data_IF_507727731084
#
_entry.id   IF_507727731084
#
_cell.length_a   1.000
_cell.length_b   1.000
_cell.length_c   1.000
_cell.angle_alpha   90.00
_cell.angle_beta   90.00
_cell.angle_gamma   90.00
#
_symmetry.space_group_name_H-M   'P 1'
#
loop_
_entity.id
_entity.type
_entity.pdbx_description
1 polymer ?
#
# COMPACT_ATOMS: atom_id res chain seq x y z
N UNK A 1 25.90 4.96 14.34
CA UNK A 1 25.88 4.94 13.54
C UNK A 1 26.51 6.12 12.83
N UNK A 2 26.73 6.04 11.48
CA UNK A 2 26.85 7.77 10.83
C UNK A 2 25.97 8.60 10.65
N UNK A 3 25.66 9.85 11.40
CA UNK A 3 24.67 10.57 11.81
C UNK A 3 23.93 11.33 10.13
N UNK A 4 24.57 11.35 8.97
CA UNK A 4 24.08 10.93 7.75
C UNK A 4 23.33 9.71 7.46
N UNK A 5 23.88 8.74 7.69
CA UNK A 5 22.79 7.42 7.37
C UNK A 5 21.33 7.69 8.32
N UNK A 6 21.53 7.95 9.19
CA UNK A 6 20.58 7.76 10.12
C UNK A 6 19.44 9.02 10.10
N UNK A 7 19.87 9.99 9.31
CA UNK A 7 19.08 10.97 9.11
C UNK A 7 18.36 10.69 7.72
N UNK A 8 19.09 9.73 6.83
CA UNK A 8 18.85 9.19 5.42
C UNK A 8 17.89 7.94 5.35
N UNK A 9 17.80 7.68 6.32
CA UNK A 9 16.55 6.51 6.61
C UNK A 9 15.24 7.40 7.50
N UNK A 10 15.34 8.54 7.88
CA UNK A 10 14.41 9.26 8.92
C UNK A 10 13.52 9.34 7.68
N UNK A 11 14.45 9.88 6.68
CA UNK A 11 14.02 11.10 5.76
C UNK A 11 12.92 9.91 4.67
N UNK A 12 13.53 8.92 4.49
CA UNK A 12 12.94 7.67 3.70
C UNK A 12 11.88 6.78 4.25
N UNK A 13 11.94 6.94 5.63
CA UNK A 13 10.72 6.66 6.46
C UNK A 13 9.50 7.43 6.61
N UNK A 14 10.03 8.94 6.65
CA UNK A 14 9.27 9.62 6.24
C UNK A 14 8.23 9.58 5.09
N UNK A 15 9.08 9.64 3.79
CA UNK A 15 8.04 9.77 2.32
C UNK A 15 7.59 7.88 2.29
N UNK A 16 7.93 7.12 2.82
CA UNK A 16 7.33 5.54 2.77
C UNK A 16 5.79 5.78 3.96
N UNK A 17 6.11 6.38 5.06
CA UNK A 17 4.57 6.83 5.34
C UNK A 17 3.53 7.65 4.53
N UNK A 18 4.41 8.96 3.90
CA UNK A 18 3.44 9.74 3.30
C UNK A 18 2.68 8.36 1.94
N UNK A 19 4.16 8.01 0.90
CA UNK A 19 3.05 7.42 0.06
C UNK A 19 1.95 6.10 0.75
N UNK A 20 2.29 5.39 1.82
CA UNK A 20 1.41 5.12 2.34
C UNK A 20 0.06 5.17 2.58
N UNK A 21 -0.03 6.47 3.04
CA UNK A 21 -1.21 6.95 3.49
C UNK A 21 -1.86 6.90 1.98
N UNK A 22 -1.29 7.90 0.83
CA UNK A 22 -1.99 8.20 -0.13
C UNK A 22 -2.29 6.93 -0.99
N UNK A 23 -1.33 6.03 -1.14
CA UNK A 23 -1.88 4.86 -1.48
C UNK A 23 -2.84 3.69 -1.06
N UNK A 24 -3.13 3.93 0.17
CA UNK A 24 -4.69 3.38 0.93
C UNK A 24 -5.50 4.28 0.92
N UNK A 25 -5.25 5.60 1.04
CA UNK A 25 -6.51 6.25 0.64
C UNK A 25 -7.34 5.93 -0.92
N UNK A 26 -6.28 6.10 -1.59
CA UNK A 26 -6.94 5.90 -3.56
C UNK A 26 -7.22 4.60 -3.41
N UNK A 27 -6.81 3.29 -2.77
CA UNK A 27 -7.36 2.36 -2.42
C UNK A 27 -8.48 2.05 -2.37
N UNK A 28 -8.78 2.64 -0.76
CA UNK A 28 -10.34 2.73 -0.21
C UNK A 28 -11.41 3.38 -0.96
N UNK A 29 -10.76 4.43 -1.88
CA UNK A 29 -11.78 5.56 -2.62
C UNK A 29 -12.44 4.35 -4.13
N UNK A 30 -11.31 3.33 -4.61
CA UNK A 30 -11.45 2.43 -5.67
C UNK A 30 -12.64 1.38 -5.27
N UNK A 31 -12.25 0.85 -4.34
CA UNK A 31 -12.75 -0.64 -3.26
C UNK A 31 -14.37 0.25 -3.29
N UNK A 32 -14.53 1.50 -2.20
CA UNK A 32 -15.99 2.26 -2.36
C UNK A 32 -16.50 1.90 -3.60
N UNK A 33 -15.88 2.54 -4.65
CA UNK A 33 -16.51 2.48 -5.94
C UNK A 33 -16.93 1.36 -6.39
N UNK A 34 -15.82 0.61 -6.46
CA UNK A 34 -16.40 -0.93 -6.96
C UNK A 34 -17.34 -1.65 -5.89
N UNK A 35 -17.50 -1.62 -4.87
CA UNK A 35 -18.77 -2.18 -3.98
C UNK A 35 -19.86 -1.65 -3.80
N UNK A 36 -19.90 -0.46 -4.71
CA UNK A 36 -21.27 0.67 -4.71
C UNK A 36 -21.77 -0.07 -6.47
N UNK A 37 -21.16 -0.65 -7.02
CA UNK A 37 -21.40 -1.22 -8.58
C UNK A 37 -21.50 -3.11 -9.17
N UNK A 38 -20.83 -3.42 -8.15
CA UNK A 38 -20.49 -5.29 -7.61
C UNK A 38 -21.96 -5.64 -7.97
N UNK A 39 -23.30 -4.96 -7.01
CA UNK A 39 -23.90 -5.22 -7.09
C UNK A 39 -25.47 -5.36 -8.07
N UNK A 40 -24.76 -4.59 -9.00
CA UNK A 40 -25.59 -4.40 -10.25
C UNK A 40 -24.62 -4.85 -11.60
N UNK A 41 -23.29 -4.98 -11.16
CA UNK A 41 -22.73 -5.72 -12.52
C UNK A 41 -22.51 -6.60 -12.76
N UNK A 42 -22.99 -7.38 -13.99
CA UNK A 42 -23.16 -8.33 -14.64
C UNK A 42 -22.88 -8.75 -16.11
N UNK A 43 -22.42 -9.85 -16.57
CA UNK A 43 -22.18 -10.33 -17.78
C UNK A 43 -20.49 -10.84 -18.07
N UNK A 44 -20.18 -10.87 -19.00
CA UNK A 44 -18.86 -10.85 -19.24
C UNK A 44 -18.00 -10.16 -19.25
N UNK A 45 -18.09 -8.88 -19.32
CA UNK A 45 -17.34 -7.72 -18.83
C UNK A 45 -17.25 -7.89 -16.98
N UNK A 46 -18.15 -8.47 -16.74
CA UNK A 46 -18.14 -7.99 -14.66
C UNK A 46 -17.74 -8.90 -14.81
N UNK A 47 -16.96 -10.32 -15.30
CA UNK A 47 -16.12 -11.65 -14.70
C UNK A 47 -15.15 -11.19 -14.83
N UNK A 48 -14.84 -10.70 -16.40
CA UNK A 48 -13.44 -10.15 -16.70
C UNK A 48 -12.65 -8.89 -15.35
N UNK A 49 -13.85 -8.20 -15.40
CA UNK A 49 -13.45 -7.04 -14.45
C UNK A 49 -13.17 -7.50 -12.88
N UNK A 50 -14.09 -8.16 -11.78
CA UNK A 50 -13.93 -9.52 -10.95
C UNK A 50 -12.18 -9.94 -11.29
N UNK A 51 -11.95 -10.85 -11.88
CA UNK A 51 -10.31 -11.04 -11.63
C UNK A 51 -9.49 -10.39 -11.80
N UNK A 52 -9.48 -9.05 -12.44
CA UNK A 52 -8.38 -7.98 -12.54
C UNK A 52 -8.30 -7.21 -10.91
N UNK A 53 -9.72 -7.32 -10.65
CA UNK A 53 -10.03 -6.42 -9.65
C UNK A 53 -9.67 -7.47 -7.95
N UNK A 54 -9.68 -8.74 -7.98
CA UNK A 54 -9.22 -9.73 -7.43
C UNK A 54 -7.73 -9.83 -7.15
N UNK A 55 -6.81 -10.01 -8.73
CA UNK A 55 -5.76 -9.42 -8.90
C UNK A 55 -5.49 -7.84 -7.98
N UNK A 56 -5.59 -7.09 -8.35
CA UNK A 56 -5.66 -5.47 -7.89
C UNK A 56 -5.08 -5.62 -6.35
N UNK A 57 -6.28 -6.25 -5.66
CA UNK A 57 -6.49 -6.31 -4.00
C UNK A 57 -5.19 -6.73 -3.59
N UNK A 58 -5.01 -8.15 -4.46
CA UNK A 58 -3.72 -8.88 -3.96
C UNK A 58 -2.40 -8.07 -3.93
N UNK A 59 -2.58 -7.35 -5.07
CA UNK A 59 -1.14 -6.82 -5.21
C UNK A 59 -1.09 -5.33 -4.48
N UNK A 60 -2.33 -4.96 -3.71
CA UNK A 60 -2.21 -3.76 -3.27
C UNK A 60 -1.64 -4.81 -1.72
N UNK A 61 -2.51 -5.35 -1.45
CA UNK A 61 -2.14 -5.67 0.23
C UNK A 61 -0.50 -6.03 0.15
N UNK A 62 0.27 -7.01 -0.78
CA UNK A 62 1.47 -7.34 -0.71
C UNK A 62 2.18 -6.06 -0.89
N UNK A 63 2.01 -4.66 -1.86
CA UNK A 63 2.76 -3.37 -1.59
C UNK A 63 2.79 -3.17 -0.38
N UNK A 64 1.64 -3.17 -0.08
CA UNK A 64 1.23 -2.30 1.75
C UNK A 64 2.48 -3.39 2.77
N UNK A 65 2.33 -4.73 2.85
CA UNK A 65 2.98 -5.56 3.40
C UNK A 65 4.51 -5.14 3.74
N UNK A 66 4.88 -5.18 2.11
CA UNK A 66 6.48 -4.92 2.11
C UNK A 66 6.87 -3.41 2.43
N UNK A 67 5.83 -2.65 2.32
CA UNK A 67 6.41 -0.98 2.74
C UNK A 67 6.10 -1.16 4.36
N UNK A 68 5.64 -1.91 5.17
CA UNK A 68 5.18 -1.97 6.44
C UNK A 68 6.49 -2.82 7.00
N UNK A 69 7.15 -3.87 6.51
CA UNK A 69 8.30 -4.34 6.32
C UNK A 69 9.51 -3.68 6.27
N UNK A 70 9.59 -2.79 5.39
CA UNK A 70 10.91 -1.74 5.46
C UNK A 70 10.60 -0.53 6.75
N UNK A 71 9.37 -0.21 6.74
CA UNK A 71 9.18 0.83 7.80
C UNK A 71 9.75 0.24 9.15
N UNK A 72 9.30 -0.92 9.70
CA UNK A 72 9.37 -2.24 10.92
C UNK A 72 11.30 -1.82 10.66
N UNK A 73 11.89 -2.58 9.58
CA UNK A 73 13.20 -2.56 9.16
C UNK A 73 14.00 -0.95 9.84
N UNK A 74 13.53 -0.52 9.13
CA UNK A 74 14.10 1.06 9.17
C UNK A 74 13.49 1.43 11.12
N UNK A 75 13.32 1.43 11.50
CA UNK A 75 12.47 1.58 12.95
C UNK A 75 13.75 0.29 14.05
N UNK A 76 13.46 -0.33 13.93
CA UNK A 76 15.03 -1.60 14.50
C UNK A 76 16.05 -0.85 14.43
N UNK A 77 16.67 -0.17 13.24
CA UNK A 77 17.90 -0.20 12.82
C UNK A 77 18.02 1.77 13.88
N UNK A 78 17.52 2.39 13.55
CA UNK A 78 17.26 3.46 14.39
C UNK A 78 17.26 3.71 15.81
N UNK A 79 16.45 3.02 16.09
CA UNK A 79 15.76 2.63 17.90
C UNK A 79 17.55 2.11 18.64
N UNK A 80 17.76 1.07 17.40
CA UNK A 80 19.17 0.32 18.36
C UNK A 80 20.52 0.99 18.09
N UNK A 81 21.05 1.98 17.35
CA UNK A 81 21.81 2.56 16.92
C UNK A 81 22.02 3.93 17.19
#
# INVERSE_FOLDING_TARGET
MDNSLKNALLSYETALNQHLLVLKEEFEMLETAWRSLNDVYEGSAAEDFKEVWTKTMADFEDSVGKIETILYFIREITENA
#
